data_IF_565007144101
#
_entry.id   IF_565007144101
#
_cell.length_a   1.000
_cell.length_b   1.000
_cell.length_c   1.000
_cell.angle_alpha   90.00
_cell.angle_beta   90.00
_cell.angle_gamma   90.00
#
_symmetry.space_group_name_H-M   'P 1'
#
loop_
_entity.id
_entity.type
_entity.pdbx_description
1 polymer ?
#
# COMPACT_ATOMS: atom_id res chain seq x y z
N UNK A 1 6.92 0.39 20.72
CA UNK A 1 7.19 0.05 20.13
C UNK A 1 6.97 1.06 18.50
N UNK A 2 8.04 0.95 17.47
CA UNK A 2 8.31 1.44 16.55
C UNK A 2 7.58 1.44 14.77
N UNK A 3 7.29 2.04 13.92
CA UNK A 3 6.05 1.88 13.36
C UNK A 3 7.31 2.66 11.85
N UNK A 4 7.37 1.32 11.25
CA UNK A 4 7.98 1.48 9.61
C UNK A 4 7.08 1.29 8.66
N UNK A 5 6.60 2.60 7.54
CA UNK A 5 5.69 2.23 6.73
C UNK A 5 6.54 1.93 5.51
N UNK A 6 5.65 0.95 4.76
CA UNK A 6 6.95 0.75 3.32
C UNK A 6 5.98 0.54 2.33
N UNK A 7 5.97 1.95 1.04
CA UNK A 7 5.07 2.09 -0.09
C UNK A 7 5.92 1.18 -0.71
N UNK A 8 5.59 0.38 -1.26
CA UNK A 8 5.88 -0.79 -2.61
C UNK A 8 5.04 -0.48 -3.76
N UNK A 9 6.55 0.20 -4.92
CA UNK A 9 6.32 0.90 -5.81
C UNK A 9 7.45 0.09 -7.15
N UNK A 10 6.66 0.40 -8.55
CA UNK A 10 7.67 -0.39 -9.26
C UNK A 10 7.37 0.54 -10.61
N UNK A 11 8.33 0.90 -12.01
CA UNK A 11 7.74 0.93 -13.25
C UNK A 11 7.07 0.23 -13.94
N UNK A 12 7.59 -1.23 -13.67
CA UNK A 12 6.73 -2.31 -14.82
C UNK A 12 5.69 -2.37 -14.39
N UNK A 13 4.72 -1.56 -14.57
CA UNK A 13 3.26 -2.13 -14.76
C UNK A 13 3.05 -2.68 -15.79
N UNK A 14 2.11 -3.27 -16.16
CA UNK A 14 1.67 -4.31 -17.23
C UNK A 14 0.64 -3.36 -18.07
N UNK A 15 -0.81 -2.90 -17.47
CA UNK A 15 -1.83 -2.52 -17.53
C UNK A 15 -1.42 -1.07 -18.16
N UNK A 16 -0.55 0.06 -17.16
CA UNK A 16 -0.05 1.22 -17.54
C UNK A 16 1.05 1.43 -16.97
N UNK A 17 2.01 1.16 -18.23
CA UNK A 17 3.75 1.75 -18.01
C UNK A 17 4.10 2.79 -17.20
N UNK A 18 4.37 3.10 -16.25
CA UNK A 18 5.68 4.23 -15.83
C UNK A 18 4.10 4.82 -15.01
N UNK A 19 3.21 4.21 -15.17
CA UNK A 19 2.11 4.72 -13.83
C UNK A 19 2.36 5.55 -12.60
N UNK A 20 3.02 4.83 -11.80
CA UNK A 20 3.90 5.95 -10.78
C UNK A 20 4.33 6.57 -10.64
N UNK A 21 5.04 7.25 -11.28
CA UNK A 21 5.63 8.90 -12.38
C UNK A 21 4.75 9.81 -12.87
N UNK A 22 3.57 8.55 -13.86
CA UNK A 22 2.65 9.22 -13.90
C UNK A 22 1.96 10.81 -12.99
N UNK A 23 2.41 12.45 -14.62
CA UNK A 23 1.51 13.49 -13.64
C UNK A 23 0.62 13.40 -13.44
N UNK A 24 -0.51 13.43 -12.22
CA UNK A 24 -1.83 14.62 -11.86
C UNK A 24 -1.14 15.58 -11.47
N UNK A 25 -1.57 16.41 -11.75
CA UNK A 25 -1.66 18.23 -12.04
C UNK A 25 0.11 18.77 -11.81
N UNK A 26 0.29 17.81 -12.90
CA UNK A 26 2.11 18.10 -13.07
C UNK A 26 3.12 17.62 -11.77
N UNK A 27 2.60 16.63 -10.75
CA UNK A 27 3.27 16.29 -9.93
C UNK A 27 2.65 14.47 -10.29
N UNK A 28 4.17 13.83 -9.90
CA UNK A 28 4.27 12.14 -10.43
C UNK A 28 2.99 11.94 -9.13
N UNK A 29 2.70 10.51 -9.52
CA UNK A 29 1.53 10.02 -9.11
C UNK A 29 2.06 9.61 -7.62
N UNK A 30 3.10 9.04 -7.34
CA UNK A 30 3.59 8.43 -6.24
C UNK A 30 4.05 9.49 -5.40
N UNK A 31 4.10 10.97 -5.48
CA UNK A 31 4.17 11.41 -4.44
C UNK A 31 3.25 12.01 -3.73
N UNK A 32 1.53 11.93 -4.30
CA UNK A 32 0.70 12.01 -3.18
C UNK A 32 0.64 10.95 -2.28
N UNK A 33 0.80 9.42 -2.73
CA UNK A 33 1.07 8.90 -2.07
C UNK A 33 2.00 8.99 -0.47
N UNK A 34 2.71 9.34 -0.94
CA UNK A 34 4.02 9.39 -0.17
C UNK A 34 3.77 10.87 0.96
N UNK A 35 3.12 11.67 0.17
CA UNK A 35 3.35 13.24 1.31
C UNK A 35 2.00 12.89 2.26
N UNK A 36 0.57 11.85 1.51
CA UNK A 36 -0.38 12.08 2.26
C UNK A 36 0.11 10.67 3.49
N UNK A 37 0.57 9.61 3.08
CA UNK A 37 1.59 9.20 4.28
C UNK A 37 2.04 9.82 5.13
N UNK A 38 3.33 10.52 5.16
CA UNK A 38 3.93 11.17 5.44
C UNK A 38 3.02 12.06 6.97
N UNK A 39 1.56 12.49 6.41
CA UNK A 39 1.06 13.00 7.40
C UNK A 39 0.45 12.47 8.38
N UNK A 40 0.66 10.70 8.86
CA UNK A 40 0.16 9.99 9.66
C UNK A 40 1.05 10.13 11.03
N UNK A 41 0.15 10.09 12.19
CA UNK A 41 0.68 10.68 13.30
C UNK A 41 1.43 9.49 14.18
N UNK A 42 1.50 8.15 13.44
CA UNK A 42 1.99 7.47 13.87
C UNK A 42 3.44 6.27 13.14
N UNK A 43 3.91 7.09 11.75
CA UNK A 43 4.93 6.18 11.28
C UNK A 43 5.68 7.21 11.62
N UNK A 44 6.86 6.22 11.88
CA UNK A 44 7.96 7.23 12.61
C UNK A 44 9.25 6.87 11.49
N UNK A 45 8.62 6.20 10.37
CA UNK A 45 9.85 5.79 9.23
C UNK A 45 8.69 5.45 8.05
N UNK A 46 8.83 6.31 6.88
CA UNK A 46 8.43 5.97 5.45
C UNK A 46 9.13 6.19 4.31
N UNK A 47 9.26 5.15 3.87
CA UNK A 47 10.18 4.42 3.01
C UNK A 47 9.15 4.00 1.38
N UNK A 48 10.10 4.32 0.67
CA UNK A 48 9.33 3.62 -0.95
C UNK A 48 10.63 2.63 -1.11
N UNK A 49 9.98 1.61 -1.05
CA UNK A 49 10.16 0.20 -1.63
C UNK A 49 10.17 -0.24 -3.42
N UNK A 50 11.20 -0.08 -4.24
CA UNK A 50 11.36 -0.52 -5.38
C UNK A 50 12.09 -1.46 -5.83
N UNK A 51 12.12 -2.25 -7.05
CA UNK A 51 13.67 -3.37 -7.31
C UNK A 51 15.17 -2.93 -7.50
N UNK A 52 15.92 -3.16 -7.83
CA UNK A 52 17.22 -2.91 -7.96
C UNK A 52 17.32 -2.93 -9.16
N UNK A 53 16.59 -2.88 -10.22
CA UNK A 53 16.41 -2.99 -11.98
C UNK A 53 16.79 -1.16 -11.72
N UNK A 54 17.59 -1.26 -13.18
CA UNK A 54 18.18 0.25 -13.16
C UNK A 54 16.71 1.43 -14.12
N UNK A 55 15.78 0.30 -14.69
CA UNK A 55 14.61 0.69 -14.90
C UNK A 55 13.57 1.47 -14.03
N UNK A 56 13.77 1.02 -12.70
CA UNK A 56 13.51 1.97 -11.63
C UNK A 56 14.13 3.27 -11.59
N UNK A 57 15.05 3.86 -12.04
CA UNK A 57 15.73 5.45 -11.95
C UNK A 57 15.04 6.31 -11.89
N UNK A 58 14.17 6.45 -12.78
CA UNK A 58 13.14 7.60 -12.73
C UNK A 58 12.00 7.51 -11.72
N UNK A 59 11.65 6.09 -11.20
CA UNK A 59 11.02 6.58 -9.68
C UNK A 59 11.60 7.04 -8.59
N UNK A 60 13.06 6.05 -8.50
CA UNK A 60 14.31 6.67 -7.67
C UNK A 60 14.36 8.49 -7.77
N UNK A 61 14.81 8.71 -8.88
CA UNK A 61 15.11 10.04 -8.76
C UNK A 61 13.85 10.72 -8.04
N UNK A 62 12.73 10.66 -8.85
CA UNK A 62 11.61 11.33 -8.10
C UNK A 62 11.24 11.20 -7.40
N UNK A 63 11.26 9.72 -6.29
CA UNK A 63 11.29 10.17 -5.02
C UNK A 63 12.29 10.76 -3.75
N UNK A 64 14.08 10.31 -4.23
CA UNK A 64 15.05 10.97 -3.51
C UNK A 64 14.74 12.73 -3.67
N UNK A 65 14.59 13.18 -4.65
CA UNK A 65 14.56 14.79 -5.45
C UNK A 65 13.53 15.41 -4.13
N UNK A 66 12.09 15.09 -4.07
CA UNK A 66 11.73 15.30 -2.52
C UNK A 66 11.80 14.70 -1.26
N UNK A 67 13.02 14.42 -1.33
CA UNK A 67 13.59 13.93 -0.03
C UNK A 67 12.95 12.85 0.74
N UNK A 68 12.20 11.78 -0.11
CA UNK A 68 11.92 10.57 0.54
C UNK A 68 12.82 9.43 0.36
N UNK A 69 12.82 8.98 1.39
CA UNK A 69 14.29 7.62 1.13
C UNK A 69 13.71 6.31 0.04
N UNK A 70 14.87 6.06 -0.09
CA UNK A 70 14.48 4.87 -1.37
C UNK A 70 14.63 3.34 -0.71
N UNK A 71 14.72 2.71 -1.02
CA UNK A 71 15.62 1.18 -0.41
C UNK A 71 14.79 0.17 -1.73
N UNK A 72 16.12 0.09 -2.18
CA UNK A 72 16.57 -1.18 -3.67
C UNK A 72 16.92 -2.46 -3.12
N UNK A 73 15.61 -3.39 -3.56
CA UNK A 73 16.22 -4.60 -3.24
C UNK A 73 15.12 -5.93 -4.89
N UNK A 74 15.33 -7.10 -3.94
CA UNK A 74 14.81 -8.04 -5.08
C UNK A 74 13.47 -8.00 -5.55
N UNK A 75 13.69 -7.75 -7.10
CA UNK A 75 12.42 -7.59 -8.13
C UNK A 75 11.68 -8.48 -8.07
N UNK A 76 11.54 -10.17 -8.02
CA UNK A 76 10.05 -10.68 -7.88
C UNK A 76 9.79 -11.28 -6.46
N UNK A 77 11.17 -11.39 -5.53
CA UNK A 77 10.86 -11.81 -4.15
C UNK A 77 10.12 -10.56 -3.93
N UNK A 78 9.25 -10.28 -3.21
CA UNK A 78 8.67 -8.56 -2.76
C UNK A 78 8.61 -8.86 -1.28
N UNK A 79 8.17 -10.05 -0.79
CA UNK A 79 9.00 -10.64 0.51
C UNK A 79 9.94 -10.23 1.30
N UNK A 80 10.92 -11.03 0.06
CA UNK A 80 12.27 -10.58 0.31
C UNK A 80 12.67 -8.94 0.65
N UNK A 81 12.21 -8.15 -0.11
CA UNK A 81 12.54 -6.82 0.07
C UNK A 81 12.25 -6.12 1.07
N UNK A 82 10.54 -6.44 1.10
CA UNK A 82 9.92 -6.09 2.20
C UNK A 82 10.92 -6.50 3.85
N UNK A 83 11.52 -7.73 3.66
CA UNK A 83 12.37 -8.10 4.93
C UNK A 83 13.46 -7.72 4.93
N UNK A 84 14.27 -7.35 3.71
CA UNK A 84 15.46 -6.37 4.11
C UNK A 84 15.52 -4.95 4.46
N UNK A 85 14.26 -4.65 3.54
CA UNK A 85 14.18 -3.13 3.93
C UNK A 85 13.61 -2.74 5.39
N UNK A 86 13.24 -3.28 6.09
CA UNK A 86 13.10 -3.58 7.38
C UNK A 86 14.07 -3.57 8.22
N UNK A 87 15.09 -4.80 7.86
CA UNK A 87 16.41 -5.37 8.77
C UNK A 87 17.36 -4.15 8.26
N UNK A 88 17.05 -3.20 7.54
CA UNK A 88 17.95 -1.84 6.94
C UNK A 88 17.73 -0.85 7.84
N UNK A 89 16.43 -0.81 7.60
CA UNK A 89 16.10 0.46 8.78
C UNK A 89 15.97 0.57 10.22
N UNK A 90 15.61 -0.68 10.42
CA UNK A 90 14.93 -0.97 11.82
C UNK A 90 16.18 -2.16 13.16
N UNK A 91 16.85 -1.57 14.11
CA UNK A 91 17.53 -2.31 14.92
C UNK A 91 16.82 -3.66 14.87
N UNK A 92 17.26 -4.38 15.34
CA UNK A 92 16.97 -6.63 15.20
C UNK A 92 16.21 -6.31 16.93
N UNK A 93 16.45 -5.44 18.13
CA UNK A 93 15.93 -5.96 19.08
C UNK A 93 15.25 -4.85 18.86
N UNK A 94 14.35 -3.85 18.39
CA UNK A 94 13.19 -3.18 18.26
C UNK A 94 12.11 -4.05 17.83
N UNK A 95 10.80 -3.25 18.52
CA UNK A 95 9.65 -3.99 18.44
C UNK A 95 8.92 -3.03 17.58
N UNK A 96 8.77 -3.75 16.30
CA UNK A 96 8.65 -2.99 15.14
C UNK A 96 7.06 -3.62 14.44
N UNK A 97 6.03 -2.71 14.34
CA UNK A 97 4.89 -2.58 13.21
C UNK A 97 5.59 -2.21 12.03
N UNK A 98 5.19 -2.97 10.99
CA UNK A 98 5.51 -3.33 9.60
C UNK A 98 3.87 -2.42 8.79
N UNK A 99 3.86 -1.24 8.42
CA UNK A 99 2.69 -0.44 7.43
C UNK A 99 3.35 -1.22 6.03
N UNK A 100 2.38 -1.48 5.38
CA UNK A 100 2.21 -1.67 3.85
C UNK A 100 1.27 -1.13 3.18
N UNK A 101 1.25 -0.18 2.02
CA UNK A 101 0.70 0.44 1.15
C UNK A 101 1.65 0.36 0.22
N UNK A 102 0.59 0.03 -1.03
CA UNK A 102 0.80 0.08 -2.86
C UNK A 102 0.60 1.38 -2.89
N UNK A 103 2.16 1.29 -4.10
CA UNK A 103 2.11 2.82 -4.76
C UNK A 103 0.70 3.40 -5.64
N UNK A 104 0.03 2.87 -5.98
CA UNK A 104 -0.81 2.85 -6.79
C UNK A 104 -1.85 3.28 -5.95
N UNK A 105 -2.09 3.43 -4.79
CA UNK A 105 -3.33 4.18 -3.89
C UNK A 105 -2.78 5.59 -3.58
N UNK A 106 -3.29 6.60 -4.77
CA UNK A 106 -2.64 8.00 -4.36
C UNK A 106 -3.44 8.70 -3.53
N UNK A 107 -4.77 8.16 -3.67
CA UNK A 107 -5.82 8.59 -2.55
C UNK A 107 -6.03 7.70 -1.00
N UNK A 108 -4.94 7.36 -0.81
CA UNK A 108 -4.83 6.82 0.60
C UNK A 108 -4.80 8.36 1.91
N UNK A 109 -5.76 7.79 2.81
CA UNK A 109 -6.32 8.75 3.98
C UNK A 109 -5.59 8.42 5.23
N UNK A 110 -4.51 9.08 5.50
CA UNK A 110 -4.04 8.95 6.77
C UNK A 110 -4.35 8.80 7.96
N UNK A 111 -5.69 9.08 8.04
CA UNK A 111 -7.01 9.11 9.22
C UNK A 111 -7.09 7.71 9.31
N UNK A 112 -7.36 6.74 7.69
CA UNK A 112 -7.63 5.58 7.93
C UNK A 112 -6.04 4.48 8.33
N UNK A 113 -5.20 5.27 8.04
CA UNK A 113 -3.78 4.75 8.05
C UNK A 113 -3.68 4.35 9.43
N UNK A 114 -3.70 5.64 10.15
CA UNK A 114 -4.00 6.20 11.65
C UNK A 114 -4.57 4.94 12.23
N UNK A 115 -5.86 4.95 11.83
CA UNK A 115 -6.82 3.77 12.32
C UNK A 115 -6.33 2.57 12.80
N UNK A 116 -5.79 1.72 11.28
CA UNK A 116 -5.55 0.73 11.46
C UNK A 116 -3.88 0.41 12.40
N UNK A 117 -3.13 1.12 12.30
CA UNK A 117 -1.81 1.20 13.31
C UNK A 117 -2.82 1.42 14.71
N UNK A 118 -3.68 1.93 15.08
CA UNK A 118 -3.87 2.23 16.52
C UNK A 118 -4.35 0.86 16.62
N UNK A 119 -5.70 0.30 15.78
CA UNK A 119 -6.46 -0.95 15.97
C UNK A 119 -5.18 -2.15 16.20
N UNK A 120 -4.28 -2.06 15.57
CA UNK A 120 -2.71 -2.93 15.61
C UNK A 120 -2.55 -2.99 17.08
N UNK A 121 -1.53 -2.29 17.75
CA UNK A 121 -1.11 -1.57 18.73
C UNK A 121 -2.65 -1.80 19.62
N UNK A 122 -3.77 -1.60 19.67
CA UNK A 122 -4.38 -1.61 21.00
C UNK A 122 -4.63 -3.41 20.96
N UNK A 123 -4.33 -4.37 20.24
CA UNK A 123 -5.22 -5.84 20.48
C UNK A 123 -3.99 -6.65 20.23
N UNK A 124 -3.61 -7.88 20.47
CA UNK A 124 -2.90 -8.57 20.48
C UNK A 124 -3.33 -9.49 18.61
N UNK A 125 -2.33 -8.91 17.86
CA UNK A 125 -2.70 -9.29 16.35
C UNK A 125 -1.28 -9.39 16.08
N UNK A 126 -0.90 -10.12 15.20
CA UNK A 126 0.07 -10.54 14.54
C UNK A 126 0.33 -9.56 13.18
N UNK A 127 -1.24 -9.77 12.22
CA UNK A 127 -1.62 -9.00 11.53
C UNK A 127 -3.11 -7.79 11.61
N UNK A 128 -3.11 -7.36 10.60
CA UNK A 128 -4.34 -6.19 10.32
C UNK A 128 -4.62 -5.67 9.14
N UNK A 129 -5.73 -5.65 8.61
CA UNK A 129 -5.86 -5.26 7.61
C UNK A 129 -7.01 -4.36 7.55
N UNK A 130 -7.80 -3.54 6.88
CA UNK A 130 -8.97 -2.75 6.08
C UNK A 130 -9.92 -4.26 5.70
N UNK A 131 -10.58 -4.17 5.81
CA UNK A 131 -11.80 -5.23 5.14
C UNK A 131 -12.63 -4.47 3.55
N UNK A 132 -11.62 -4.74 2.64
CA UNK A 132 -11.24 -4.11 1.81
C UNK A 132 -12.05 -5.41 0.81
N UNK A 133 -13.03 -5.50 -0.53
CA UNK A 133 -13.73 -4.36 -0.79
C UNK A 133 -14.57 -4.26 0.25
N UNK A 134 -15.05 -5.35 1.72
CA UNK A 134 -16.70 -5.04 1.52
C UNK A 134 -16.91 -4.04 2.59
N UNK A 135 -16.39 -3.70 3.11
CA UNK A 135 -16.55 -2.15 3.86
C UNK A 135 -15.78 -1.15 3.79
N UNK A 136 -14.78 -0.88 2.56
CA UNK A 136 -14.67 -0.08 2.34
C UNK A 136 -13.78 0.12 0.79
N UNK A 137 -13.89 1.06 0.36
CA UNK A 137 -13.30 1.17 -1.55
C UNK A 137 -12.11 0.90 -1.60
N UNK A 138 -11.59 -0.23 -2.71
CA UNK A 138 -10.03 -0.27 -2.81
C UNK A 138 -9.59 0.97 -3.30
N UNK A 139 -8.60 0.89 -3.34
CA UNK A 139 -7.34 2.17 -3.08
C UNK A 139 -7.36 2.82 -1.11
N UNK A 140 -7.73 2.68 -0.86
CA UNK A 140 -7.82 3.21 0.75
C UNK A 140 -7.04 2.06 1.60
N UNK A 141 -6.55 1.06 0.70
CA UNK A 141 -5.96 -0.30 1.12
C UNK A 141 -4.43 -0.41 2.06
N UNK A 142 -4.45 -0.66 3.16
CA UNK A 142 -3.50 -0.45 4.21
C UNK A 142 -3.87 -1.98 4.85
N UNK A 143 -2.63 -2.64 5.47
CA UNK A 143 -2.09 -3.71 6.29
C UNK A 143 -1.03 -3.06 6.89
N UNK A 144 -1.39 -4.11 8.52
CA UNK A 144 -0.17 -3.47 9.78
C UNK A 144 0.09 -5.02 9.94
N UNK A 145 1.38 -5.33 9.87
CA UNK A 145 1.84 -6.67 10.76
C UNK A 145 3.38 -6.27 11.34
N UNK A 146 3.68 -7.37 12.82
CA UNK A 146 4.67 -7.27 13.40
C UNK A 146 5.85 -7.92 12.70
N UNK A 147 6.73 -7.13 12.85
CA UNK A 147 8.31 -7.07 12.64
C UNK A 147 8.10 -9.41 12.24
N UNK A 148 7.92 -9.91 13.54
CA UNK A 148 7.85 -11.23 13.66
C UNK A 148 6.90 -11.93 12.98
N UNK A 149 5.73 -11.47 12.97
CA UNK A 149 4.62 -12.16 11.74
C UNK A 149 5.47 -12.44 10.84
N UNK A 150 6.36 -10.82 9.96
CA UNK A 150 7.19 -10.89 8.68
C UNK A 150 8.38 -12.06 8.56
N UNK A 151 8.81 -12.17 10.04
CA UNK A 151 10.10 -12.85 9.84
C UNK A 151 9.76 -14.96 10.14
N UNK A 152 8.77 -14.96 10.71
CA UNK A 152 7.96 -16.26 11.07
C UNK A 152 7.51 -16.62 8.99
N UNK A 153 7.03 -15.27 8.69
CA UNK A 153 6.13 -16.01 7.16
C UNK A 153 7.41 -16.34 6.42
N UNK A 154 8.61 -15.24 6.18
CA UNK A 154 9.86 -15.09 5.13
C UNK A 154 11.09 -16.56 5.43
N UNK A 155 10.94 -16.76 6.66
CA UNK A 155 11.55 -18.20 6.98
C UNK A 155 10.62 -19.80 6.33
N UNK A 156 9.65 -19.60 6.51
CA UNK A 156 8.86 -20.38 5.97
C UNK A 156 8.83 -20.67 4.47
N UNK A 157 8.57 -19.43 3.85
CA UNK A 157 8.37 -19.54 2.35
C UNK A 157 9.62 -19.38 1.78
N UNK A 158 10.77 -18.92 2.51
CA UNK A 158 12.25 -19.57 1.99
C UNK A 158 12.85 -19.93 2.22
N UNK A 159 12.19 -21.71 2.92
CA UNK A 159 13.35 -22.41 3.38
C UNK A 159 14.12 -23.33 1.98
N UNK A 160 15.45 -23.38 2.64
CA UNK A 160 16.00 -23.81 0.81
C UNK A 160 15.94 -25.32 0.84
N UNK A 161 16.00 -25.39 -0.41
CA UNK A 161 15.85 -26.95 -0.95
C UNK A 161 14.29 -26.96 -1.13
N UNK A 162 13.18 -26.23 -0.95
CA UNK A 162 12.52 -26.48 -1.77
C UNK A 162 11.99 -25.52 -2.93
N UNK A 163 12.78 -26.21 -3.82
CA UNK A 163 12.21 -25.43 -5.43
C UNK A 163 10.41 -25.83 -5.29
N UNK A 164 9.65 -25.03 -5.01
CA UNK A 164 8.30 -24.99 -5.06
C UNK A 164 7.57 -23.53 -5.69
N UNK A 165 6.99 -23.90 -6.47
CA UNK A 165 6.17 -23.01 -7.51
C UNK A 165 5.03 -22.81 -6.75
N UNK A 166 5.26 -23.60 -5.76
CA UNK A 166 3.74 -23.01 -4.29
C UNK A 166 3.60 -22.15 -4.14
N UNK A 167 5.21 -21.87 -2.97
CA UNK A 167 5.48 -20.50 -2.66
C UNK A 167 5.93 -19.25 -3.31
N UNK A 168 5.77 -19.28 -4.89
CA UNK A 168 5.98 -17.82 -5.69
C UNK A 168 5.01 -17.05 -5.18
N UNK A 169 3.89 -17.36 -5.18
CA UNK A 169 2.62 -16.59 -5.27
C UNK A 169 3.04 -15.63 -3.66
N UNK A 170 3.60 -16.39 -2.82
CA UNK A 170 4.10 -16.00 -1.36
C UNK A 170 4.90 -14.96 -1.35
N UNK A 171 5.81 -14.89 -2.13
CA UNK A 171 7.09 -13.97 -2.49
C UNK A 171 6.67 -13.06 -3.01
N UNK A 172 5.70 -13.42 -4.13
CA UNK A 172 5.01 -12.04 -4.36
C UNK A 172 3.86 -11.35 -3.67
N UNK A 173 3.28 -12.25 -3.02
CA UNK A 173 2.30 -10.88 -2.17
C UNK A 173 2.91 -11.27 -0.87
N UNK A 174 3.34 -9.90 -0.28
CA UNK A 174 3.62 -10.00 1.19
C UNK A 174 2.97 -10.83 2.03
N UNK A 175 1.43 -10.36 2.03
CA UNK A 175 0.79 -10.25 3.10
C UNK A 175 -0.07 -11.98 3.19
N UNK A 176 0.15 -12.30 1.89
CA UNK A 176 -0.78 -13.41 1.53
C UNK A 176 -0.59 -14.46 2.29
N UNK A 177 0.59 -14.94 2.62
CA UNK A 177 0.66 -15.77 3.52
C UNK A 177 -0.38 -15.87 5.44
N UNK A 178 -0.19 -14.45 5.32
CA UNK A 178 -0.54 -13.83 6.72
C UNK A 178 -2.00 -13.76 6.95
N UNK A 179 -2.98 -13.54 5.77
CA UNK A 179 -4.23 -13.66 6.02
C UNK A 179 -5.50 -14.98 5.66
N UNK A 180 -4.42 -16.30 4.84
CA UNK A 180 -4.59 -17.42 4.60
C UNK A 180 -4.52 -18.52 5.95
N UNK A 181 -3.97 -18.05 6.40
CA UNK A 181 -2.97 -19.04 8.12
C UNK A 181 -3.19 -18.71 9.14
N UNK A 182 -4.81 -18.52 9.13
CA UNK A 182 -5.58 -17.91 10.22
C UNK A 182 -5.25 -18.79 11.36
N UNK A 183 -4.93 -19.68 11.09
CA UNK A 183 -4.64 -20.99 12.39
C UNK A 183 -3.40 -20.69 12.86
N UNK A 184 -2.09 -20.42 12.22
CA UNK A 184 -0.89 -19.78 12.64
C UNK A 184 -0.30 -18.52 13.10
N UNK A 185 -1.45 -17.79 12.77
CA UNK A 185 -1.41 -16.21 13.01
C UNK A 185 -2.22 -15.35 13.74
N UNK A 186 -2.40 -14.50 14.24
CA UNK A 186 -3.69 -14.00 14.70
C UNK A 186 -4.11 -12.68 13.70
N UNK A 187 -5.09 -12.98 13.17
CA UNK A 187 -5.51 -12.22 11.80
C UNK A 187 -6.76 -10.49 12.37
N UNK A 188 -6.82 -10.00 12.15
CA UNK A 188 -7.46 -8.74 12.36
C UNK A 188 -8.25 -7.91 11.22
N UNK A 189 -8.89 -6.97 11.07
CA UNK A 189 -10.04 -6.64 10.33
C UNK A 189 -10.79 -5.99 10.64
N UNK A 190 -10.10 -4.46 10.22
CA UNK A 190 -11.12 -2.74 10.52
C UNK A 190 -12.07 -2.68 9.54
N UNK A 191 -12.85 -2.55 10.21
CA UNK A 191 -14.33 -2.34 9.29
C UNK A 191 -14.83 -1.04 8.98
N UNK A 192 -15.12 -0.82 8.10
CA UNK A 192 -15.94 0.49 8.09
C UNK A 192 -17.16 0.84 8.07
N UNK A 193 -17.13 2.36 8.34
CA UNK A 193 -18.72 2.37 9.05
C UNK A 193 -20.03 2.83 7.15
N UNK A 194 -21.36 2.59 7.49
CA UNK A 194 -21.73 2.38 5.99
C UNK A 194 -21.52 3.51 4.62
N UNK A 195 -21.14 4.87 5.06
CA UNK A 195 -20.73 5.48 4.28
C UNK A 195 -19.55 4.75 3.44
N UNK A 196 -18.69 4.19 3.96
CA UNK A 196 -17.28 3.53 3.10
C UNK A 196 -18.03 2.19 1.96
N UNK A 197 -19.23 1.89 2.60
CA UNK A 197 -19.83 0.29 1.72
C UNK A 197 -20.07 0.61 0.28
N UNK A 198 -18.70 1.39 -0.44
CA UNK A 198 -19.36 1.40 -1.60
C UNK A 198 -18.44 0.69 -2.66
N UNK A 199 -18.50 0.41 -3.95
CA UNK A 199 -17.86 -0.33 -4.81
C UNK A 199 -17.43 0.55 -5.79
N UNK A 200 -16.63 1.73 -4.95
CA UNK A 200 -15.86 2.50 -5.90
C UNK A 200 -14.56 1.59 -6.22
N UNK A 201 -13.38 2.08 -7.51
CA UNK A 201 -12.13 1.91 -7.18
C UNK A 201 -11.19 3.05 -7.78
N UNK A 202 -10.28 3.29 -6.62
CA UNK A 202 -9.50 4.20 -6.47
C UNK A 202 -7.92 3.70 -6.20
N UNK A 203 -7.51 2.93 -6.28
CA UNK A 203 -6.10 2.37 -6.86
C UNK A 203 -6.03 2.80 -8.32
N UNK A 204 -5.09 2.88 -9.10
CA UNK A 204 -4.94 3.19 -10.63
C UNK A 204 -4.28 1.48 -10.88
N UNK A 205 -4.46 1.05 -11.99
CA UNK A 205 -4.20 -0.05 -12.59
C UNK A 205 -4.36 0.05 -13.66
N UNK A 206 -5.13 1.17 -14.70
CA UNK A 206 -5.48 1.25 -15.74
C UNK A 206 -5.83 2.95 -16.17
N UNK A 207 -5.84 3.48 -17.14
CA UNK A 207 -5.99 4.48 -17.72
C UNK A 207 -7.40 5.13 -16.96
N UNK A 208 -8.32 4.57 -17.37
CA UNK A 208 -10.07 4.23 -16.89
C UNK A 208 -9.40 4.95 -14.98
N UNK A 209 -8.67 4.19 -14.03
CA UNK A 209 -8.54 4.30 -12.83
C UNK A 209 -7.84 5.39 -12.91
N UNK A 210 -6.85 5.89 -13.79
CA UNK A 210 -5.81 7.25 -13.54
C UNK A 210 -6.82 8.47 -13.86
N UNK A 211 -7.91 8.20 -14.90
CA UNK A 211 -8.91 9.43 -15.09
C UNK A 211 -9.90 9.38 -14.05
N UNK A 212 -10.26 8.55 -13.12
CA UNK A 212 -11.21 8.55 -11.74
C UNK A 212 -10.41 9.52 -10.80
N UNK A 213 -8.98 9.26 -10.67
CA UNK A 213 -8.16 9.77 -9.60
C UNK A 213 -8.09 11.12 -10.12
N UNK A 214 -7.45 11.35 -11.18
CA UNK A 214 -6.98 12.34 -11.63
C UNK A 214 -8.53 13.67 -11.71
N UNK A 215 -9.48 12.94 -11.73
CA UNK A 215 -10.80 14.02 -12.03
C UNK A 215 -11.05 14.22 -10.23
N UNK A 216 -10.81 13.38 -9.13
CA UNK A 216 -11.37 14.14 -8.00
C UNK A 216 -10.14 15.05 -7.83
N UNK A 217 -8.89 15.03 -8.20
CA UNK A 217 -7.83 16.24 -7.48
C UNK A 217 -7.90 17.21 -8.36
N UNK A 218 -8.60 17.30 -9.26
CA UNK A 218 -8.77 18.60 -10.28
C UNK A 218 -10.65 19.24 -10.31
N UNK A 219 -11.14 18.35 -9.32
CA UNK A 219 -12.76 18.89 -8.75
C UNK A 219 -12.95 19.22 -6.95
N UNK A 220 -11.66 18.69 -6.35
CA UNK A 220 -11.33 18.95 -4.48
C UNK A 220 -10.67 19.43 -4.57
N UNK A 221 -11.06 21.41 -4.50
CA UNK A 221 -10.00 22.22 -4.00
C UNK A 221 -9.57 22.13 -2.59
N UNK A 222 -8.68 21.07 -2.43
CA UNK A 222 -8.39 21.46 -1.41
C UNK A 222 -6.39 20.58 -0.84
N UNK A 223 -6.04 21.21 0.17
CA UNK A 223 -4.38 20.45 0.56
C UNK A 223 -4.65 19.02 0.66
N UNK A 224 -5.69 18.54 1.60
CA UNK A 224 -5.47 17.28 1.95
C UNK A 224 -6.97 16.94 2.08
N UNK A 225 -7.02 16.29 0.79
CA UNK A 225 -8.43 15.52 0.50
C UNK A 225 -8.79 14.20 1.25
N UNK A 226 -10.01 14.02 2.16
CA UNK A 226 -10.16 12.91 3.17
C UNK A 226 -11.24 12.40 2.57
N UNK A 227 -11.02 10.50 2.84
CA UNK A 227 -12.12 9.56 2.53
C UNK A 227 -13.46 9.98 2.06
N UNK A 228 -13.83 11.10 3.16
CA UNK A 228 -15.32 11.37 3.67
C UNK A 228 -15.54 12.37 1.82
N UNK A 229 -14.97 12.64 1.87
CA UNK A 229 -14.95 13.98 0.63
C UNK A 229 -14.83 13.01 -0.82
N UNK A 230 -14.11 11.84 -0.75
CA UNK A 230 -13.80 11.14 -1.78
C UNK A 230 -14.99 10.62 -2.17
N UNK A 231 -15.50 9.54 -1.09
CA UNK A 231 -17.24 8.93 -1.31
C UNK A 231 -18.03 10.15 -1.57
N UNK A 232 -18.24 11.37 -1.13
CA UNK A 232 -18.82 12.34 -1.55
C UNK A 232 -19.14 12.67 -2.94
N UNK A 233 -17.87 13.22 -3.41
CA UNK A 233 -17.48 13.64 -4.55
C UNK A 233 -18.07 12.28 -5.78
N UNK A 234 -18.10 11.41 -5.42
CA UNK A 234 -18.33 10.13 -6.17
C UNK A 234 -19.73 9.79 -6.13
N UNK A 235 -20.34 9.88 -4.95
CA UNK A 235 -21.58 9.98 -5.20
C UNK A 235 -22.53 10.67 -5.77
N UNK A 236 -22.13 12.47 -5.48
CA UNK A 236 -22.63 13.58 -6.00
C UNK A 236 -22.29 13.38 -7.83
N UNK A 237 -21.43 12.39 -7.99
CA UNK A 237 -20.62 12.91 -9.52
C UNK A 237 -20.86 11.30 -9.92
N UNK A 238 -21.53 10.14 -10.38
CA UNK A 238 -21.68 9.07 -10.97
C UNK A 238 -21.43 8.97 -12.25
N UNK A 239 -21.58 9.34 -13.02
CA UNK A 239 -20.43 9.55 -14.27
C UNK A 239 -19.45 9.33 -14.31
N UNK A 240 -18.24 10.30 -13.33
CA UNK A 240 -16.86 9.67 -13.08
C UNK A 240 -16.32 8.45 -12.43
N UNK A 241 -17.73 8.04 -11.21
CA UNK A 241 -17.31 7.04 -10.39
C UNK A 241 -17.65 6.06 -11.61
N UNK A 242 -18.63 5.90 -12.43
CA UNK A 242 -18.77 4.72 -13.41
C UNK A 242 -17.43 4.36 -14.68
N UNK A 243 -16.90 5.39 -14.24
CA UNK A 243 -15.60 5.58 -15.54
C UNK A 243 -14.82 3.97 -15.46
N UNK A 244 -14.66 3.88 -14.17
CA UNK A 244 -13.58 2.50 -14.53
C UNK A 244 -14.40 1.05 -13.58
N UNK A 245 -15.52 1.01 -13.63
CA UNK A 245 -16.91 0.24 -13.59
C UNK A 245 -15.95 -1.26 -13.72
N UNK A 246 -15.73 -1.37 -15.40
CA UNK A 246 -15.52 -2.36 -15.57
C UNK A 246 -14.16 -3.16 -15.49
N UNK A 247 -13.47 -2.54 -14.82
CA UNK A 247 -12.34 -2.84 -14.90
C UNK A 247 -11.89 -3.74 -13.10
N UNK A 248 -11.81 -5.05 -13.88
CA UNK A 248 -11.41 -6.41 -12.88
C UNK A 248 -9.97 -6.01 -12.54
N UNK A 249 -10.25 -6.68 -11.02
CA UNK A 249 -9.01 -6.88 -10.17
C UNK A 249 -7.97 -7.90 -10.54
N UNK A 250 -7.00 -7.74 -11.03
CA UNK A 250 -5.76 -9.04 -11.09
C UNK A 250 -5.71 -9.86 -9.94
#
# INVERSE_FOLDING_TARGET
>A
MKVICVVQARMGSERLPGKVIKPILGKPMILYTLDRLSKSRYIDKLILATSEKETEEPLVNVCENEGYEVFRGHEANVLKRYKDAVDYYMQSDEDVAVVRVTGDCPLIDPIIVDNVITHFMMYDYDYVRLDVPDSFARGFDVEVFSRKALDVVYDKVNIKNIENSKYDIYREHVTLYMYRHTEELKVGYVKGEELYFKDYRLCVDTEEDFEVVENIYNNIDKEMIISKEIIKYLNDNLGVAMTNIEVVQK
#
